data_IF_312789747359
#
_entry.id   IF_312789747359
#
_cell.length_a   1.000
_cell.length_b   1.000
_cell.length_c   1.000
_cell.angle_alpha   90.00
_cell.angle_beta   90.00
_cell.angle_gamma   90.00
#
_symmetry.space_group_name_H-M   'P 1'
#
loop_
_entity.id
_entity.type
_entity.pdbx_description
1 polymer ?
#
# COMPACT_ATOMS: atom_id res chain seq x y z
N UNK A 1 -69.31 -12.01 -9.48
CA UNK A 1 -68.12 -11.76 -9.30
C UNK A 1 -67.47 -11.82 -8.24
N UNK A 2 -67.04 -12.33 -7.45
CA UNK A 2 -66.33 -12.62 -5.87
C UNK A 2 -65.60 -10.95 -5.50
N UNK A 3 -66.05 -10.16 -4.70
CA UNK A 3 -65.81 -10.15 -3.23
C UNK A 3 -64.44 -10.46 -2.35
N UNK A 4 -63.84 -10.04 -1.52
CA UNK A 4 -63.09 -9.54 -0.63
C UNK A 4 -62.43 -10.62 -0.05
N UNK A 5 -61.46 -10.59 0.72
CA UNK A 5 -61.19 -10.56 2.11
C UNK A 5 -60.14 -11.66 2.58
N UNK A 6 -59.26 -11.78 3.85
CA UNK A 6 -58.72 -12.07 4.60
C UNK A 6 -57.68 -12.89 4.72
N UNK A 7 -56.50 -12.73 4.94
CA UNK A 7 -55.90 -13.38 5.71
C UNK A 7 -55.22 -14.49 6.56
N UNK A 8 -54.34 -15.28 6.37
CA UNK A 8 -53.35 -15.77 7.35
C UNK A 8 -52.52 -16.70 6.45
N UNK A 9 -50.83 -16.78 6.71
CA UNK A 9 -49.72 -17.45 7.37
C UNK A 9 -49.36 -18.74 6.44
N UNK A 10 -48.37 -18.73 5.90
CA UNK A 10 -47.20 -19.04 5.80
C UNK A 10 -46.83 -20.63 6.59
N UNK A 11 -46.04 -21.55 6.34
CA UNK A 11 -44.57 -21.62 5.57
C UNK A 11 -43.63 -22.28 4.87
N UNK A 12 -42.82 -21.48 4.10
CA UNK A 12 -41.33 -22.90 3.92
C UNK A 12 -41.20 -22.42 2.28
N UNK A 13 -40.08 -22.21 2.12
CA UNK A 13 -39.18 -22.31 1.08
C UNK A 13 -39.19 -20.58 -0.43
N UNK A 14 -38.32 -19.48 0.00
CA UNK A 14 -37.08 -19.87 -0.17
C UNK A 14 -36.41 -18.83 0.15
N UNK A 15 -35.43 -19.15 0.91
CA UNK A 15 -34.76 -18.19 1.91
C UNK A 15 -33.21 -16.94 1.41
N UNK A 16 -32.82 -16.25 1.05
CA UNK A 16 -31.57 -15.48 1.36
C UNK A 16 -30.20 -15.91 1.65
N UNK A 17 -29.47 -15.66 0.80
CA UNK A 17 -27.70 -16.27 0.61
C UNK A 17 -27.20 -15.68 -0.10
N UNK A 18 -26.12 -14.55 -0.25
CA UNK A 18 -25.11 -14.55 0.41
C UNK A 18 -23.51 -15.22 -0.49
N UNK A 19 -22.77 -13.74 -0.73
CA UNK A 19 -21.66 -14.15 -1.27
C UNK A 19 -21.07 -15.63 -1.67
N UNK A 20 -20.59 -15.19 -2.35
CA UNK A 20 -19.05 -16.07 -3.24
C UNK A 20 -18.13 -15.88 -2.20
N UNK A 21 -17.93 -16.51 -1.16
CA UNK A 21 -16.92 -17.04 -0.33
C UNK A 21 -16.13 -17.94 -1.39
N UNK A 22 -14.87 -17.41 -1.86
CA UNK A 22 -13.82 -18.21 -1.95
C UNK A 22 -13.30 -18.58 -1.10
N UNK A 23 -13.71 -20.14 -0.78
CA UNK A 23 -13.68 -21.04 0.29
C UNK A 23 -12.04 -21.57 -0.06
N UNK A 24 -11.30 -21.44 1.31
CA UNK A 24 -9.92 -21.93 1.63
C UNK A 24 -10.01 -23.33 0.82
N UNK A 25 -9.03 -23.50 -0.40
CA UNK A 25 -8.25 -24.72 -0.88
C UNK A 25 -7.56 -23.43 -2.18
N UNK A 26 -6.24 -24.01 -2.33
CA UNK A 26 -5.21 -24.77 -1.74
C UNK A 26 -4.00 -23.64 -1.42
N UNK A 27 -3.82 -23.83 0.21
CA UNK A 27 -2.10 -23.86 0.75
C UNK A 27 -2.01 -24.99 0.47
N UNK A 28 -1.34 -25.24 -0.53
CA UNK A 28 0.14 -26.06 -0.44
C UNK A 28 1.25 -25.69 -1.67
N UNK A 29 2.25 -25.70 -1.45
CA UNK A 29 3.68 -25.78 -2.15
C UNK A 29 3.84 -24.79 -3.44
N UNK A 30 4.03 -23.50 -3.00
CA UNK A 30 4.67 -22.09 -3.17
C UNK A 30 5.91 -21.76 -2.70
N UNK A 31 6.52 -23.03 -2.08
CA UNK A 31 7.68 -23.06 -1.49
C UNK A 31 8.92 -23.44 -2.45
N UNK A 32 9.10 -23.23 -3.56
CA UNK A 32 10.35 -23.78 -3.70
C UNK A 32 10.69 -22.87 -5.81
N UNK A 33 11.66 -22.18 -5.42
CA UNK A 33 11.56 -21.33 -6.39
C UNK A 33 12.05 -19.56 -6.12
N UNK A 34 12.21 -19.24 -4.90
CA UNK A 34 13.31 -17.96 -5.28
C UNK A 34 14.72 -18.34 -5.51
N UNK A 35 15.18 -18.10 -6.66
CA UNK A 35 16.73 -18.31 -6.83
C UNK A 35 17.51 -17.43 -6.08
N UNK A 36 18.10 -18.10 -5.28
CA UNK A 36 19.69 -16.89 -5.10
C UNK A 36 18.81 -15.60 -4.42
N UNK A 37 18.29 -15.25 -3.68
CA UNK A 37 18.44 -13.64 -3.18
C UNK A 37 19.94 -13.31 -2.74
N UNK A 38 20.34 -12.40 -3.68
CA UNK A 38 21.72 -11.61 -3.51
C UNK A 38 21.30 -10.58 -2.33
N UNK A 39 22.02 -10.85 -1.48
CA UNK A 39 21.70 -10.12 -0.07
C UNK A 39 22.49 -8.96 -0.25
N UNK A 40 21.78 -7.96 -0.85
CA UNK A 40 22.39 -6.22 -0.63
C UNK A 40 22.41 -6.24 0.25
N UNK A 41 23.46 -5.63 1.76
CA UNK A 41 22.77 -4.50 2.27
C UNK A 41 22.67 -3.69 1.88
N UNK A 42 21.37 -2.33 1.90
CA UNK A 42 21.46 -1.50 1.69
C UNK A 42 22.21 -0.68 2.97
N UNK A 43 22.70 0.82 3.25
CA UNK A 43 23.09 1.59 3.81
C UNK A 43 22.21 2.64 3.38
N UNK A 44 21.32 2.63 4.47
CA UNK A 44 20.05 3.70 4.29
C UNK A 44 20.55 5.40 5.15
N UNK A 45 21.13 5.98 4.26
CA UNK A 45 21.06 7.67 4.63
C UNK A 45 21.04 7.75 6.28
N UNK A 46 21.68 8.72 6.92
CA UNK A 46 21.84 8.91 8.03
C UNK A 46 21.18 9.49 8.58
N UNK A 47 19.42 9.10 9.51
CA UNK A 47 18.47 9.86 10.46
C UNK A 47 19.20 9.12 11.66
N UNK A 48 19.13 10.59 12.05
CA UNK A 48 19.97 9.92 13.62
C UNK A 48 19.42 8.62 14.20
N UNK A 49 20.76 8.10 14.78
CA UNK A 49 20.93 7.01 15.51
C UNK A 49 20.30 7.08 16.69
N UNK A 50 18.86 6.19 16.72
CA UNK A 50 18.48 5.96 18.06
C UNK A 50 18.83 4.54 18.18
N UNK A 51 19.65 3.97 18.11
CA UNK A 51 20.51 2.32 18.42
C UNK A 51 21.75 2.40 16.78
N UNK A 52 22.79 1.82 17.24
CA UNK A 52 23.66 2.69 16.97
C UNK A 52 24.10 0.69 16.17
N UNK A 53 23.34 0.62 15.28
CA UNK A 53 23.30 -0.54 14.42
C UNK A 53 23.27 -0.14 13.06
N UNK A 54 23.94 -0.65 11.95
CA UNK A 54 23.66 -0.46 10.39
C UNK A 54 22.27 -0.96 10.19
N UNK A 55 21.17 -0.31 9.78
CA UNK A 55 19.93 -0.78 9.65
C UNK A 55 20.39 -1.98 8.40
N UNK A 56 19.87 -3.20 8.83
CA UNK A 56 20.09 -4.04 7.36
C UNK A 56 18.36 -4.24 6.81
N UNK A 57 18.29 -4.23 5.19
CA UNK A 57 17.39 -4.22 4.86
C UNK A 57 17.78 -5.44 4.00
N UNK A 58 16.68 -6.25 3.42
CA UNK A 58 17.06 -7.46 2.14
C UNK A 58 16.01 -7.33 1.08
N UNK A 59 16.57 -7.22 0.20
CA UNK A 59 16.65 -7.04 -1.25
C UNK A 59 15.97 -7.73 -1.85
N UNK A 60 14.99 -8.61 -2.59
CA UNK A 60 14.21 -9.75 -3.47
C UNK A 60 14.87 -9.07 -4.99
N UNK A 61 15.59 -9.61 -5.21
CA UNK A 61 15.85 -9.44 -7.00
C UNK A 61 15.85 -11.15 -7.90
N UNK A 62 15.25 -10.51 -9.10
CA UNK A 62 15.35 -12.11 -10.39
C UNK A 62 16.11 -11.39 -11.20
N UNK A 63 17.58 -12.28 -11.59
CA UNK A 63 18.25 -12.05 -12.14
C UNK A 63 18.39 -10.66 -11.92
N UNK A 64 18.66 -9.39 -12.87
CA UNK A 64 18.98 -8.01 -12.13
C UNK A 64 17.72 -7.05 -11.93
N UNK A 65 16.30 -7.53 -11.87
CA UNK A 65 15.55 -6.51 -12.15
C UNK A 65 15.22 -6.49 -10.50
N UNK A 66 15.16 -5.32 -9.33
CA UNK A 66 14.80 -5.70 -8.09
C UNK A 66 13.16 -5.54 -8.21
N UNK A 67 12.72 -6.69 -7.25
CA UNK A 67 11.28 -6.74 -7.27
C UNK A 67 10.55 -6.00 -5.50
N UNK A 68 11.03 -6.44 -4.84
CA UNK A 68 10.55 -6.39 -3.16
C UNK A 68 11.82 -5.72 -2.79
N UNK A 69 11.87 -4.88 -1.75
CA UNK A 69 12.78 -4.52 -0.28
C UNK A 69 11.91 -4.54 0.75
N UNK A 70 12.76 -5.21 1.86
CA UNK A 70 12.17 -5.67 3.24
C UNK A 70 12.87 -5.18 4.58
N UNK A 71 12.28 -4.18 5.03
CA UNK A 71 13.01 -3.70 6.57
C UNK A 71 13.16 -4.67 7.45
N UNK A 72 14.46 -4.40 8.22
CA UNK A 72 14.46 -5.13 9.39
C UNK A 72 13.04 -5.74 10.40
N UNK A 73 12.30 -5.50 10.48
CA UNK A 73 11.04 -5.48 11.07
C UNK A 73 9.42 -4.99 10.28
N UNK A 74 9.68 -5.12 8.69
CA UNK A 74 8.74 -4.97 8.12
C UNK A 74 8.50 -5.73 6.91
N UNK A 75 6.82 -5.88 6.94
CA UNK A 75 6.16 -6.57 5.39
C UNK A 75 7.29 -5.98 3.89
N UNK A 76 7.45 -7.00 3.11
CA UNK A 76 8.31 -6.48 1.75
C UNK A 76 7.18 -5.59 1.10
N UNK A 77 7.89 -4.78 0.78
CA UNK A 77 7.43 -3.08 0.39
C UNK A 77 8.11 -3.56 -0.96
N UNK A 78 6.77 -3.49 -2.31
CA UNK A 78 7.60 -3.63 -3.71
C UNK A 78 8.37 -2.05 -4.25
N UNK A 79 9.29 -2.57 -5.46
CA UNK A 79 9.90 -1.61 -5.28
C UNK A 79 8.85 -0.76 -6.71
N UNK A 80 9.30 0.94 -6.44
CA UNK A 80 8.59 1.44 -8.08
C UNK A 80 8.66 1.38 -9.12
N UNK A 81 9.65 0.39 -9.49
CA UNK A 81 9.52 0.39 -11.29
C UNK A 81 8.89 -1.00 -11.32
N UNK A 82 8.90 -1.90 -10.80
CA UNK A 82 7.24 -3.10 -10.50
C UNK A 82 6.11 -2.40 -10.81
N UNK A 83 6.16 -1.30 -9.80
CA UNK A 83 4.78 -0.65 -9.50
C UNK A 83 4.67 -0.02 -10.67
N UNK A 84 5.45 0.83 -11.31
CA UNK A 84 4.87 1.51 -12.56
C UNK A 84 4.83 0.56 -13.79
N UNK A 85 4.83 -0.86 -13.82
CA UNK A 85 4.88 -2.33 -14.66
C UNK A 85 3.17 -2.38 -14.31
N UNK A 86 2.99 -2.82 -12.62
CA UNK A 86 1.87 -2.97 -12.30
C UNK A 86 0.85 -1.95 -11.43
N UNK A 87 0.58 -0.60 -11.81
CA UNK A 87 -0.37 0.24 -11.08
C UNK A 87 -1.40 -0.19 -9.96
N UNK A 88 -2.53 -1.22 -10.67
CA UNK A 88 -3.42 -1.82 -9.94
C UNK A 88 -3.09 -2.95 -9.00
N UNK A 89 -1.55 -3.09 -8.57
CA UNK A 89 -1.38 -4.26 -7.91
C UNK A 89 -1.32 -3.35 -6.76
N UNK A 90 -1.36 -2.38 -6.24
CA UNK A 90 -1.59 -1.61 -4.68
C UNK A 90 -2.60 -0.68 -4.69
N UNK A 91 -3.32 -0.52 -3.52
CA UNK A 91 -4.28 0.19 -3.52
C UNK A 91 -3.77 2.03 -3.18
N UNK A 92 -3.65 2.93 -4.32
CA UNK A 92 -3.14 4.13 -4.26
C UNK A 92 -4.04 5.17 -3.62
N UNK A 93 -3.45 6.17 -3.22
CA UNK A 93 -3.57 7.52 -2.67
C UNK A 93 -3.06 8.65 -3.75
N UNK A 94 -3.57 9.72 -3.68
CA UNK A 94 -3.38 10.77 -4.56
C UNK A 94 -2.92 11.96 -3.68
N UNK A 95 -2.04 12.51 -3.88
CA UNK A 95 -0.93 13.67 -3.24
C UNK A 95 -1.27 15.03 -4.14
N UNK A 96 -1.65 16.17 -2.96
CA UNK A 96 -1.41 17.53 -3.80
C UNK A 96 -0.30 18.09 -4.37
N UNK A 97 -0.23 18.71 -5.18
CA UNK A 97 0.82 19.21 -6.08
C UNK A 97 2.25 19.82 -4.84
N UNK A 98 1.78 20.31 -4.08
CA UNK A 98 2.47 21.02 -2.73
C UNK A 98 3.45 20.30 -2.48
N UNK A 99 2.95 18.95 -2.02
CA UNK A 99 3.25 17.62 -1.56
C UNK A 99 4.61 17.09 -2.52
N UNK A 100 4.39 17.25 -3.40
CA UNK A 100 5.24 16.45 -4.57
C UNK A 100 6.75 16.76 -4.11
N UNK A 101 6.97 17.58 -3.63
CA UNK A 101 8.77 18.19 -3.62
C UNK A 101 9.24 17.83 -2.45
N UNK A 102 8.36 17.52 -2.00
CA UNK A 102 8.69 16.92 -0.24
C UNK A 102 8.86 15.68 -0.46
N UNK A 103 7.77 14.85 -1.06
CA UNK A 103 7.79 13.55 -1.10
C UNK A 103 9.06 12.96 -1.72
N UNK A 104 9.30 13.78 -3.05
CA UNK A 104 10.82 13.32 -3.59
C UNK A 104 11.99 13.62 -3.29
N UNK A 105 11.84 14.15 -1.98
CA UNK A 105 12.96 14.72 -0.91
C UNK A 105 12.87 13.71 0.18
N UNK A 106 12.27 12.96 0.36
CA UNK A 106 12.20 11.70 1.72
C UNK A 106 11.72 12.22 2.68
N UNK A 107 11.15 13.31 2.55
CA UNK A 107 10.17 13.84 3.47
C UNK A 107 8.65 13.18 3.71
N UNK A 108 8.83 13.34 5.53
CA UNK A 108 7.01 12.29 6.35
C UNK A 108 6.19 13.06 5.27
N UNK A 109 5.25 11.73 4.98
CA UNK A 109 4.38 11.99 4.28
C UNK A 109 3.03 12.77 5.34
N UNK A 110 2.46 13.91 5.38
CA UNK A 110 1.64 14.50 6.48
C UNK A 110 0.06 14.68 6.18
N UNK A 111 -1.01 14.24 6.65
CA UNK A 111 -2.29 14.09 6.22
C UNK A 111 -3.20 15.46 5.40
N UNK A 112 -2.23 16.83 5.58
CA UNK A 112 -2.75 18.05 4.99
C UNK A 112 -2.73 17.41 3.68
N UNK A 113 -1.37 16.71 3.27
CA UNK A 113 -0.93 16.47 1.58
C UNK A 113 -2.33 15.79 1.05
N UNK A 114 -2.97 14.95 1.75
CA UNK A 114 -3.80 14.05 0.94
C UNK A 114 -5.47 14.74 1.60
N UNK A 115 -5.46 15.33 1.90
CA UNK A 115 -7.11 15.76 2.36
C UNK A 115 -7.24 17.34 2.28
N UNK A 116 -6.15 17.95 0.90
CA UNK A 116 -6.23 19.13 0.63
C UNK A 116 -7.02 19.09 -1.07
N UNK A 117 -7.50 19.98 -1.71
CA UNK A 117 -7.85 20.17 -2.80
C UNK A 117 -7.85 18.75 -4.30
N UNK A 118 -6.55 18.87 -4.21
CA UNK A 118 -5.76 17.79 -5.16
C UNK A 118 -5.59 16.74 -4.77
N UNK A 119 -6.07 16.28 -3.33
CA UNK A 119 -6.08 15.22 -2.63
C UNK A 119 -6.90 13.92 -3.06
N UNK A 120 -6.66 12.72 -2.52
CA UNK A 120 -7.77 11.96 -2.89
C UNK A 120 -7.31 10.55 -2.02
N UNK A 121 -8.48 10.47 -1.38
CA UNK A 121 -8.38 9.17 -0.54
C UNK A 121 -9.37 8.26 -0.95
N UNK A 122 -9.13 7.07 -0.70
CA UNK A 122 -10.05 5.68 -1.66
C UNK A 122 -11.29 5.90 -0.38
N UNK A 123 -12.36 5.53 -1.01
CA UNK A 123 -13.76 5.70 0.11
C UNK A 123 -13.89 4.37 0.97
N UNK A 124 -15.07 4.76 1.18
CA UNK A 124 -15.00 3.97 3.05
C UNK A 124 -15.24 2.35 2.59
N UNK A 125 -15.64 2.30 1.49
CA UNK A 125 -15.63 0.69 1.25
C UNK A 125 -14.43 -0.31 0.76
N UNK A 126 -13.24 0.21 0.58
CA UNK A 126 -11.93 0.00 0.36
C UNK A 126 -10.74 1.23 1.56
N UNK A 127 -11.66 1.30 2.89
CA UNK A 127 -10.38 1.72 3.79
C UNK A 127 -9.52 0.62 3.52
N UNK A 128 -8.39 2.03 4.32
CA UNK A 128 -7.09 1.02 4.36
C UNK A 128 -6.78 1.06 5.82
N UNK A 129 -6.37 0.11 6.34
CA UNK A 129 -5.80 -0.20 7.52
C UNK A 129 -4.55 0.25 7.86
N UNK A 130 -3.90 0.62 9.24
CA UNK A 130 -2.75 0.80 9.78
C UNK A 130 -1.82 -0.36 9.63
N UNK A 131 -0.73 0.18 9.31
CA UNK A 131 0.23 -0.79 8.83
C UNK A 131 0.37 -1.37 7.12
N UNK A 132 -0.73 -1.12 6.72
CA UNK A 132 -1.24 -1.57 4.93
C UNK A 132 0.06 -0.91 4.00
N UNK A 133 0.41 -1.26 3.17
CA UNK A 133 1.68 -1.17 2.42
C UNK A 133 0.53 -0.30 0.94
N UNK A 134 0.76 1.20 0.77
CA UNK A 134 0.31 1.93 -0.39
C UNK A 134 0.77 2.27 -0.61
N UNK A 135 0.16 2.56 -2.51
CA UNK A 135 1.01 3.57 -3.27
C UNK A 135 0.40 5.00 -3.51
N UNK A 136 1.82 5.77 -3.88
CA UNK A 136 1.36 7.27 -3.40
C UNK A 136 1.52 8.17 -4.91
N UNK A 137 0.35 8.27 -5.37
CA UNK A 137 0.37 9.02 -6.87
C UNK A 137 0.35 10.40 -6.75
N UNK A 138 1.38 11.44 -8.04
CA UNK A 138 0.85 12.77 -7.83
C UNK A 138 -0.29 13.19 -8.58
N UNK A 139 -0.93 14.43 -8.10
CA UNK A 139 -1.60 14.99 -9.04
C UNK A 139 -0.91 15.53 -10.32
N UNK A 140 -1.75 15.03 -11.63
CA UNK A 140 -1.15 14.98 -13.01
C UNK A 140 -0.16 14.12 -13.41
N UNK A 141 0.37 13.26 -12.85
CA UNK A 141 1.10 12.05 -12.76
C UNK A 141 1.22 11.10 -13.08
N UNK A 142 1.15 9.69 -13.90
CA UNK A 142 0.61 8.47 -14.32
C UNK A 142 1.36 7.96 -13.32
N UNK A 143 2.51 8.10 -12.77
CA UNK A 143 3.46 6.94 -11.86
C UNK A 143 3.35 7.14 -10.58
N UNK A 144 3.49 6.09 -9.82
CA UNK A 144 3.88 6.18 -8.59
C UNK A 144 4.71 6.87 -7.90
N UNK A 145 4.79 8.16 -7.04
CA UNK A 145 6.02 8.89 -6.72
C UNK A 145 6.86 7.97 -5.63
N UNK A 146 5.80 7.63 -4.33
CA UNK A 146 6.46 6.87 -3.41
C UNK A 146 5.67 5.76 -3.08
N UNK A 147 6.21 4.41 -2.18
CA UNK A 147 5.33 3.63 -2.01
C UNK A 147 5.53 3.60 -0.05
N UNK A 148 4.60 2.92 0.88
CA UNK A 148 5.42 2.48 2.22
C UNK A 148 3.98 2.26 2.95
N UNK A 149 4.02 1.69 4.06
CA UNK A 149 3.20 1.48 4.78
C UNK A 149 2.72 3.01 5.67
N UNK A 150 1.27 2.56 6.10
CA UNK A 150 0.34 3.53 6.31
C UNK A 150 0.96 3.60 8.29
N UNK A 151 1.02 4.71 8.78
CA UNK A 151 0.95 5.00 9.85
C UNK A 151 -0.43 5.32 10.69
N UNK A 152 -1.59 5.46 10.41
CA UNK A 152 -2.44 5.89 10.84
C UNK A 152 -3.39 5.14 9.20
N UNK A 153 -4.90 4.92 9.64
CA UNK A 153 -5.87 4.23 8.97
C UNK A 153 -7.03 5.60 8.07
N UNK A 154 -7.47 5.27 6.91
CA UNK A 154 -7.87 6.15 6.03
C UNK A 154 -9.01 7.01 6.88
N UNK A 155 -9.94 6.40 7.33
CA UNK A 155 -10.96 6.76 8.26
C UNK A 155 -10.49 8.01 9.43
N UNK A 156 -9.11 7.48 10.34
CA UNK A 156 -9.24 8.27 11.06
C UNK A 156 -8.30 9.42 10.10
N UNK A 157 -7.60 9.37 9.08
CA UNK A 157 -6.82 10.51 8.29
C UNK A 157 -8.08 11.58 8.21
N UNK A 158 -9.08 11.05 7.51
CA UNK A 158 -10.47 12.25 6.94
C UNK A 158 -11.16 12.99 8.20
N UNK A 159 -10.69 12.35 9.39
CA UNK A 159 -11.10 12.71 10.79
C UNK A 159 -10.90 13.77 11.34
N UNK A 160 -9.23 13.45 11.59
CA UNK A 160 -8.00 14.56 12.21
C UNK A 160 -7.65 15.19 11.00
N UNK A 161 -7.61 15.33 9.53
CA UNK A 161 -6.70 16.26 8.92
C UNK A 161 -5.56 16.55 9.51
N UNK A 162 -4.91 15.91 10.34
CA UNK A 162 -3.36 16.47 10.87
C UNK A 162 -2.87 14.83 11.12
N UNK A 163 -1.61 15.19 11.07
CA UNK A 163 -0.64 14.34 11.61
C UNK A 163 0.19 13.20 10.67
N UNK A 164 1.41 12.49 11.04
CA UNK A 164 1.78 12.06 10.68
C UNK A 164 1.17 10.61 10.09
N UNK A 165 0.57 10.71 8.03
CA UNK A 165 0.34 9.37 7.54
C UNK A 165 1.55 8.60 7.24
N UNK A 166 2.80 9.16 6.51
CA UNK A 166 3.45 7.51 6.28
C UNK A 166 4.78 8.77 6.73
N UNK A 167 5.92 7.76 7.68
CA UNK A 167 7.21 8.30 8.44
C UNK A 167 8.21 7.64 7.35
N UNK A 168 7.74 6.04 6.64
CA UNK A 168 8.81 5.37 5.91
C UNK A 168 8.26 5.15 4.74
N UNK A 169 8.97 4.95 3.46
CA UNK A 169 8.90 4.57 2.35
C UNK A 169 9.72 4.46 1.14
N UNK A 170 9.80 4.04 -0.13
CA UNK A 170 10.52 4.35 -1.30
C UNK A 170 9.82 4.58 -2.33
N UNK A 171 10.76 6.15 -2.55
CA UNK A 171 10.14 7.39 -3.33
C UNK A 171 11.10 7.02 -4.67
N UNK A 172 10.82 8.19 -5.57
CA UNK A 172 11.57 8.10 -6.51
C UNK A 172 12.86 9.31 -6.58
N UNK A 173 14.04 9.13 -6.73
CA UNK A 173 15.31 9.34 -6.19
C UNK A 173 15.88 8.88 -5.32
N UNK A 174 15.46 8.23 -4.48
CA UNK A 174 16.44 7.72 -3.29
C UNK A 174 17.04 6.91 -3.66
N UNK A 175 17.98 6.70 -2.53
CA UNK A 175 19.10 5.45 -2.58
C UNK A 175 18.85 4.14 -3.86
N UNK A 176 17.92 3.55 -3.24
CA UNK A 176 17.13 2.32 -4.20
C UNK A 176 16.53 2.87 -5.70
N UNK A 177 16.76 3.45 -5.71
CA UNK A 177 15.94 3.71 -7.49
C UNK A 177 17.42 4.33 -8.03
N UNK A 178 18.17 5.02 -7.57
CA UNK A 178 19.21 5.35 -8.21
C UNK A 178 20.91 3.90 -8.18
N UNK A 179 19.96 3.03 -7.09
CA UNK A 179 20.73 1.90 -7.80
C UNK A 179 20.88 1.62 -8.94
N UNK A 180 21.97 0.92 -9.46
CA UNK A 180 22.36 0.60 -11.21
C UNK A 180 22.39 -1.17 -10.65
N UNK A 181 21.45 -1.63 -12.00
CA UNK A 181 21.76 -3.27 -11.26
C UNK A 181 22.03 -3.12 -12.90
N UNK A 182 23.80 -3.90 -13.19
CA UNK A 182 24.36 -4.07 -13.79
C UNK A 182 24.48 -5.52 -14.23
#
# INVERSE_FOLDING_TARGET
MLIEDGNKVSPLAAAQKSSPRCSAACAKDSSTLIPASSRISMRSSPRKPSSMRPDRATLYTIESTPLFYQPMDGPPIPHLKLLHSYPDALPTVQIDRGAIRFVLSGATLMAPGLTSPGGRLPDAEHALEKGQVVAVMAEGKEHACMVGPLTVGTEEMKEKKKGVVMDEGHYLGDGLWKMHWD
#
